data_IF_170975459376
#
_entry.id   IF_170975459376
#
_cell.length_a   1.000
_cell.length_b   1.000
_cell.length_c   1.000
_cell.angle_alpha   90.00
_cell.angle_beta   90.00
_cell.angle_gamma   90.00
#
_symmetry.space_group_name_H-M   'P 1'
#
loop_
_entity.id
_entity.type
_entity.pdbx_description
1 polymer ?
#
# COMPACT_ATOMS: atom_id res chain seq x y z
N UNK A 1 34.07 0.68 64.02
CA UNK A 1 32.83 1.03 63.17
C UNK A 1 33.27 2.13 62.33
N UNK A 2 34.02 1.50 60.76
CA UNK A 2 33.98 2.54 59.55
C UNK A 2 33.77 1.40 58.87
N UNK A 3 33.03 0.09 58.32
CA UNK A 3 33.16 -0.59 57.32
C UNK A 3 31.45 -0.62 56.35
N UNK A 4 30.67 -0.16 57.03
CA UNK A 4 29.75 -0.30 56.67
C UNK A 4 28.88 0.92 55.63
N UNK A 5 29.56 2.16 55.36
CA UNK A 5 28.50 3.04 54.88
C UNK A 5 29.13 3.02 53.10
N UNK A 6 29.65 2.16 52.39
CA UNK A 6 30.57 2.08 51.25
C UNK A 6 29.57 1.00 50.34
N UNK A 7 28.94 0.62 50.76
CA UNK A 7 27.92 -0.43 50.20
C UNK A 7 26.68 -0.16 49.53
N UNK A 8 26.15 0.91 50.11
CA UNK A 8 24.94 1.46 49.84
C UNK A 8 24.35 2.55 48.60
N UNK A 9 26.34 3.12 48.74
CA UNK A 9 26.40 4.19 47.80
C UNK A 9 26.55 3.46 46.44
N UNK A 10 26.84 2.05 45.98
CA UNK A 10 27.01 1.63 45.01
C UNK A 10 25.26 0.46 44.12
N UNK A 11 24.18 0.75 45.02
CA UNK A 11 22.97 0.34 44.61
C UNK A 11 22.14 1.43 44.10
N UNK A 12 22.32 2.55 44.57
CA UNK A 12 22.20 3.81 43.81
C UNK A 12 22.04 4.15 42.66
N UNK A 13 23.18 3.87 42.34
CA UNK A 13 23.85 4.29 41.28
C UNK A 13 23.60 3.26 39.44
N UNK A 14 22.71 2.14 40.24
CA UNK A 14 22.63 1.68 39.16
C UNK A 14 20.91 1.34 38.92
N UNK A 15 20.23 2.28 39.53
CA UNK A 15 18.81 2.55 38.98
C UNK A 15 18.67 3.48 38.18
N UNK A 16 19.74 3.79 37.77
CA UNK A 16 19.90 5.30 36.52
C UNK A 16 20.29 4.99 35.32
N UNK A 17 20.10 3.41 34.98
CA UNK A 17 20.29 2.81 33.60
C UNK A 17 19.17 2.88 33.21
N UNK A 18 18.25 3.56 32.09
CA UNK A 18 17.87 3.87 31.31
C UNK A 18 16.74 3.31 30.79
N UNK A 19 15.60 4.05 31.45
CA UNK A 19 14.20 3.83 30.92
C UNK A 19 14.40 4.50 29.73
N UNK A 20 14.76 4.01 28.64
CA UNK A 20 14.62 4.30 27.29
C UNK A 20 12.94 4.44 27.40
N UNK A 21 12.58 5.75 27.23
CA UNK A 21 10.99 5.99 27.22
C UNK A 21 10.99 5.73 25.83
N UNK A 22 10.25 4.14 25.95
CA UNK A 22 9.71 3.96 24.63
C UNK A 22 8.46 4.83 23.88
N UNK A 23 8.75 5.54 23.09
CA UNK A 23 8.49 6.82 21.92
C UNK A 23 6.70 6.46 22.18
N UNK A 24 6.05 7.42 22.83
CA UNK A 24 4.60 7.31 22.96
C UNK A 24 3.87 7.33 21.56
N UNK A 25 2.50 6.75 21.06
CA UNK A 25 1.87 6.58 19.95
C UNK A 25 1.87 7.51 19.51
N UNK A 26 1.32 9.07 20.14
CA UNK A 26 1.88 10.25 19.09
C UNK A 26 2.75 10.32 18.29
N UNK A 27 4.21 10.17 18.67
CA UNK A 27 5.70 10.71 18.12
C UNK A 27 5.93 9.10 17.25
N UNK A 28 5.35 8.18 17.30
CA UNK A 28 5.09 7.03 16.18
C UNK A 28 4.46 7.46 15.15
N UNK A 29 3.27 8.41 15.40
CA UNK A 29 2.36 8.54 14.04
C UNK A 29 2.89 9.72 13.49
N UNK A 30 3.15 10.73 14.38
CA UNK A 30 4.39 12.16 13.79
C UNK A 30 5.46 11.75 12.91
N UNK A 31 6.10 10.59 13.13
CA UNK A 31 7.22 9.63 12.52
C UNK A 31 6.16 9.35 11.13
N UNK A 32 5.62 8.65 11.64
CA UNK A 32 4.91 8.10 10.33
C UNK A 32 4.52 8.86 9.28
N UNK A 33 3.72 10.24 9.45
CA UNK A 33 3.12 11.10 8.67
C UNK A 33 4.25 11.92 8.25
N UNK A 34 5.48 12.05 8.69
CA UNK A 34 6.89 12.42 8.02
C UNK A 34 7.18 11.52 6.77
N UNK A 35 7.37 10.11 6.99
CA UNK A 35 8.01 9.34 6.33
C UNK A 35 6.78 9.16 4.96
N UNK A 36 5.54 9.21 5.24
CA UNK A 36 4.59 8.78 4.01
C UNK A 36 4.61 10.23 3.45
N UNK A 37 4.78 11.06 3.94
CA UNK A 37 4.98 12.96 3.14
C UNK A 37 6.50 13.03 2.68
N UNK A 38 7.10 12.45 2.65
CA UNK A 38 8.86 12.27 2.39
C UNK A 38 8.37 11.45 0.79
N UNK A 39 7.66 10.27 1.40
CA UNK A 39 7.34 9.77 0.14
C UNK A 39 6.58 10.32 -0.84
N UNK A 40 5.77 10.67 -1.00
CA UNK A 40 4.34 11.78 -1.47
C UNK A 40 4.61 12.76 -2.02
N UNK A 41 5.92 13.41 -1.37
CA UNK A 41 6.01 15.17 -1.96
C UNK A 41 6.75 15.00 -3.15
N UNK A 42 7.75 14.11 -4.15
CA UNK A 42 7.96 14.50 -5.53
C UNK A 42 6.95 13.71 -6.55
N UNK A 43 5.96 12.95 -6.14
CA UNK A 43 4.96 12.52 -7.32
C UNK A 43 3.79 13.59 -6.95
N UNK A 44 3.26 14.15 -6.19
CA UNK A 44 2.05 15.04 -5.78
C UNK A 44 2.46 16.01 -6.19
N UNK A 45 3.50 16.48 -5.93
CA UNK A 45 4.27 18.31 -6.36
C UNK A 45 4.24 18.31 -7.54
N UNK A 46 5.05 17.60 -8.29
CA UNK A 46 4.88 17.58 -9.91
C UNK A 46 3.81 17.22 -10.58
N UNK A 47 2.88 15.89 -10.11
CA UNK A 47 1.31 15.75 -10.96
C UNK A 47 0.79 16.73 -10.31
N UNK A 48 0.27 17.52 -9.10
CA UNK A 48 -0.31 18.54 -9.44
C UNK A 48 -0.17 19.67 -10.28
N UNK A 49 0.99 19.53 -10.64
CA UNK A 49 1.34 20.33 -11.74
C UNK A 49 1.46 19.69 -13.46
N UNK A 50 1.61 19.00 -13.44
CA UNK A 50 1.14 18.30 -14.90
C UNK A 50 2.71 18.45 -15.60
N UNK A 51 3.59 17.92 -14.30
CA UNK A 51 5.18 17.56 -14.72
C UNK A 51 5.86 16.50 -14.17
N UNK A 52 4.73 15.31 -13.75
CA UNK A 52 5.70 14.40 -13.38
C UNK A 52 5.74 13.21 -14.12
N UNK A 53 5.76 13.31 -15.41
CA UNK A 53 6.21 12.80 -16.57
C UNK A 53 7.44 13.39 -16.69
N UNK A 54 7.56 14.87 -16.54
CA UNK A 54 8.78 15.15 -17.28
C UNK A 54 9.99 15.45 -15.93
N UNK A 55 9.90 14.95 -14.93
CA UNK A 55 10.62 15.07 -13.86
C UNK A 55 10.55 14.11 -12.99
N UNK A 56 10.02 12.88 -13.41
CA UNK A 56 10.00 11.51 -12.47
C UNK A 56 11.09 10.52 -13.39
N UNK A 57 12.17 10.39 -12.92
CA UNK A 57 13.12 9.19 -12.98
C UNK A 57 12.54 8.09 -12.99
N UNK A 58 12.58 7.16 -14.22
CA UNK A 58 12.25 6.04 -14.46
C UNK A 58 13.69 5.36 -15.13
N UNK A 59 13.60 4.29 -13.83
CA UNK A 59 14.60 3.10 -13.57
C UNK A 59 13.93 2.12 -13.80
N UNK A 60 14.77 0.93 -14.69
CA UNK A 60 14.23 -0.29 -14.13
C UNK A 60 15.53 -1.18 -14.06
N UNK A 61 15.65 -2.31 -13.92
CA UNK A 61 16.98 -3.49 -14.13
C UNK A 61 17.40 -2.88 -15.28
N UNK A 62 19.10 -3.07 -14.64
CA UNK A 62 20.04 -2.78 -16.08
C UNK A 62 20.11 -3.61 -16.85
N UNK A 63 19.65 -3.57 -18.41
CA UNK A 63 19.62 -4.33 -19.40
C UNK A 63 18.36 -4.64 -20.40
N UNK A 64 17.36 -4.13 -19.11
CA UNK A 64 16.19 -4.50 -19.54
C UNK A 64 15.85 -3.43 -20.69
N UNK A 65 15.98 -4.08 -22.24
CA UNK A 65 15.26 -3.23 -23.21
C UNK A 65 14.02 -2.38 -23.20
N UNK A 66 13.65 -1.68 -22.86
CA UNK A 66 11.98 -0.85 -23.08
C UNK A 66 11.15 -1.23 -22.48
N UNK A 67 11.21 -1.85 -20.84
CA UNK A 67 9.78 -2.76 -20.45
C UNK A 67 8.85 -2.11 -20.51
N UNK A 68 7.71 -3.03 -20.81
CA UNK A 68 6.00 -2.63 -21.14
C UNK A 68 5.93 -1.46 -19.94
N UNK A 69 6.39 -1.73 -18.54
CA UNK A 69 6.27 -1.17 -17.21
C UNK A 69 6.60 0.26 -17.75
N UNK A 70 7.50 1.05 -18.47
CA UNK A 70 8.16 2.01 -18.15
C UNK A 70 7.16 2.92 -18.65
N UNK A 71 6.14 2.58 -19.10
CA UNK A 71 4.93 3.60 -20.20
C UNK A 71 4.06 3.80 -18.92
N UNK A 72 3.80 2.64 -18.12
CA UNK A 72 2.32 2.66 -16.94
C UNK A 72 3.42 3.00 -15.37
N UNK A 73 4.56 3.25 -15.05
CA UNK A 73 5.52 3.63 -14.56
C UNK A 73 4.82 4.92 -13.44
N UNK A 74 4.05 6.07 -14.09
CA UNK A 74 3.56 6.79 -13.44
C UNK A 74 2.24 6.68 -12.77
N UNK A 75 1.32 5.57 -13.54
CA UNK A 75 0.22 5.09 -12.75
C UNK A 75 0.47 4.17 -11.90
N UNK A 76 1.68 3.75 -12.25
CA UNK A 76 1.89 2.65 -10.66
C UNK A 76 2.31 3.75 -9.82
N UNK A 77 2.75 4.96 -9.71
CA UNK A 77 3.00 5.59 -8.80
C UNK A 77 1.75 6.09 -7.65
N UNK A 78 1.06 7.09 -9.12
CA UNK A 78 -0.16 7.79 -8.26
C UNK A 78 -0.86 6.49 -7.57
N UNK A 79 -1.14 5.40 -7.85
CA UNK A 79 -2.62 4.36 -7.18
C UNK A 79 -1.99 3.48 -6.38
N UNK A 80 -0.73 2.95 -6.53
CA UNK A 80 0.04 2.59 -5.45
C UNK A 80 0.59 3.30 -4.19
N UNK A 81 1.04 4.36 -4.73
CA UNK A 81 0.41 5.63 -3.36
C UNK A 81 -0.48 6.09 -2.62
N UNK A 82 -1.75 6.37 -3.49
CA UNK A 82 -3.04 6.48 -3.14
C UNK A 82 -3.63 5.68 -2.01
N UNK A 83 -3.37 3.84 -1.90
CA UNK A 83 -3.91 2.97 -1.31
C UNK A 83 -2.99 3.10 0.42
N UNK A 84 -2.07 3.27 0.29
CA UNK A 84 -1.53 4.01 1.34
C UNK A 84 -1.95 4.89 1.96
N UNK A 85 -2.14 6.34 1.53
CA UNK A 85 -2.15 7.64 1.73
C UNK A 85 -3.87 7.52 2.35
N UNK A 86 -4.65 6.37 1.75
CA UNK A 86 -6.12 6.87 1.27
C UNK A 86 -6.55 7.14 3.35
N UNK A 87 -6.43 5.95 3.70
CA UNK A 87 -7.14 6.12 4.85
C UNK A 87 -6.68 7.39 6.05
N UNK A 88 -5.52 7.89 5.83
CA UNK A 88 -4.90 9.26 6.34
C UNK A 88 -5.49 10.71 5.72
N UNK A 89 -5.99 10.09 4.53
CA UNK A 89 -6.78 11.47 3.39
C UNK A 89 -7.81 11.40 3.92
N UNK A 90 -8.83 10.41 4.25
CA UNK A 90 -10.20 9.64 4.69
C UNK A 90 -10.50 10.94 5.56
N UNK A 91 -9.52 10.97 6.84
CA UNK A 91 -9.61 11.35 8.23
C UNK A 91 -10.31 13.25 7.66
N UNK A 92 -10.01 13.63 6.63
CA UNK A 92 -10.57 15.12 6.74
C UNK A 92 -9.21 16.27 6.99
N UNK A 93 -9.52 17.37 7.22
CA UNK A 93 -8.90 18.07 7.45
C UNK A 93 -9.30 19.04 9.07
N UNK A 94 -8.76 19.26 9.98
CA UNK A 94 -9.11 19.36 11.14
C UNK A 94 -8.37 20.72 11.57
N UNK A 95 -8.32 20.80 12.56
CA UNK A 95 -7.37 22.59 13.64
C UNK A 95 -6.00 22.33 13.92
N UNK A 96 -5.79 21.04 14.03
CA UNK A 96 -4.34 20.19 14.57
C UNK A 96 -3.50 20.86 13.53
N UNK A 97 -2.60 20.86 13.67
CA UNK A 97 -0.89 20.75 12.29
C UNK A 97 -1.13 19.43 11.49
N UNK A 98 -1.20 18.85 11.90
CA UNK A 98 -1.36 17.05 11.28
C UNK A 98 -2.76 17.39 10.11
N UNK A 99 -3.91 18.11 10.91
CA UNK A 99 -4.89 18.08 10.11
C UNK A 99 -5.09 19.25 8.42
N UNK A 100 -4.34 20.41 8.96
CA UNK A 100 -3.83 21.72 8.23
C UNK A 100 -2.97 20.98 7.12
N UNK A 101 -1.72 19.59 7.40
CA UNK A 101 -1.00 19.02 6.54
C UNK A 101 -1.75 18.21 5.65
N UNK A 102 -2.21 17.55 6.54
CA UNK A 102 -3.59 16.51 5.51
C UNK A 102 -4.38 17.46 4.60
N UNK A 103 -4.96 18.37 4.64
CA UNK A 103 -5.56 19.16 3.98
C UNK A 103 -4.67 19.99 2.56
N UNK A 104 -3.76 19.71 2.82
CA UNK A 104 -2.86 20.00 1.86
C UNK A 104 -2.20 18.66 0.84
N UNK A 105 -2.59 17.82 1.31
CA UNK A 105 -2.02 16.46 0.44
C UNK A 105 -3.29 15.86 0.10
N UNK A 106 -5.01 16.59 0.41
CA UNK A 106 -5.91 16.26 -0.08
C UNK A 106 -5.82 17.04 -1.63
N UNK A 107 -5.72 18.46 -1.10
CA UNK A 107 -5.67 18.82 -2.60
C UNK A 107 -4.67 18.97 -3.52
N UNK A 108 -3.52 18.41 -3.02
CA UNK A 108 -2.58 17.28 -4.12
C UNK A 108 -2.94 16.66 -4.76
N UNK A 109 -3.43 15.55 -3.90
CA UNK A 109 -3.94 14.38 -4.23
C UNK A 109 -5.50 14.57 -5.34
N UNK A 110 -6.13 15.43 -5.44
CA UNK A 110 -6.95 16.02 -6.01
C UNK A 110 -6.75 16.29 -7.48
N UNK A 111 -5.63 17.40 -7.29
CA UNK A 111 -4.83 17.75 -8.95
C UNK A 111 -4.63 16.61 -8.98
N UNK A 112 -3.81 16.02 -8.56
CA UNK A 112 -2.71 15.16 -9.07
C UNK A 112 -3.51 14.00 -10.16
N UNK A 113 -4.61 13.37 -9.63
CA UNK A 113 -5.91 12.51 -10.32
C UNK A 113 -6.44 13.62 -11.29
N UNK A 114 -7.04 14.59 -11.29
CA UNK A 114 -7.35 15.84 -12.44
C UNK A 114 -6.15 15.39 -13.41
N UNK A 115 -5.36 15.76 -13.60
CA UNK A 115 -3.95 15.82 -14.55
C UNK A 115 -3.95 14.25 -14.94
N UNK A 116 -4.10 13.14 -14.18
CA UNK A 116 -3.65 11.92 -14.50
C UNK A 116 -4.49 11.51 -15.30
N UNK A 117 -6.12 11.74 -14.97
CA UNK A 117 -7.06 11.49 -15.57
C UNK A 117 -7.75 12.39 -16.83
N UNK A 118 -7.05 13.77 -17.07
CA UNK A 118 -7.61 14.46 -17.98
C UNK A 118 -6.60 14.25 -19.36
N UNK A 119 -7.36 13.74 -20.46
CA UNK A 119 -6.45 13.69 -21.89
C UNK A 119 -5.77 14.52 -22.31
N UNK A 120 -5.91 15.72 -21.79
CA UNK A 120 -5.64 17.26 -22.56
C UNK A 120 -4.56 17.56 -21.55
N UNK A 121 -3.82 16.55 -20.17
CA UNK A 121 -3.09 17.22 -19.69
C UNK A 121 -1.50 16.51 -19.84
N UNK A 122 -0.67 16.92 -19.80
CA UNK A 122 1.04 16.26 -20.02
C UNK A 122 1.16 15.42 -19.01
N UNK A 123 0.47 14.98 -18.16
CA UNK A 123 0.56 13.99 -17.31
C UNK A 123 -0.43 12.70 -17.47
N UNK A 124 -1.01 13.36 -18.51
CA UNK A 124 -2.52 12.01 -19.13
C UNK A 124 -2.08 10.48 -18.75
N UNK A 125 -1.98 9.38 -17.94
CA UNK A 125 -1.42 8.20 -17.75
C UNK A 125 -2.11 7.39 -18.53
N UNK A 126 -1.19 6.04 -18.98
CA UNK A 126 -1.67 5.08 -19.41
C UNK A 126 -2.43 4.26 -19.21
N UNK A 127 -3.52 3.70 -19.83
CA UNK A 127 -4.53 2.89 -19.67
C UNK A 127 -4.76 1.30 -20.22
N UNK A 128 -4.31 1.66 -21.49
CA UNK A 128 -4.46 0.90 -23.02
C UNK A 128 -2.94 0.31 -23.47
N UNK A 129 -2.26 0.71 -22.95
CA UNK A 129 -0.75 0.30 -23.85
C UNK A 129 -0.11 -1.15 -23.47
N UNK A 130 -0.30 -1.07 -22.81
CA UNK A 130 -0.41 -2.86 -21.83
C UNK A 130 -1.11 -3.55 -21.04
N UNK A 131 -0.80 -4.74 -21.11
CA UNK A 131 -1.69 -5.25 -19.63
C UNK A 131 -1.00 -4.81 -18.18
N UNK A 132 -0.36 -3.89 -18.23
CA UNK A 132 -0.23 -3.51 -16.83
C UNK A 132 -0.60 -2.08 -16.00
N UNK A 133 -1.83 -1.44 -17.04
CA UNK A 133 -2.60 -0.81 -16.01
C UNK A 133 -3.39 -1.25 -15.78
N UNK A 134 -3.74 -2.81 -15.87
CA UNK A 134 -5.51 -3.68 -15.24
C UNK A 134 -4.37 -3.63 -13.36
N UNK A 135 -3.18 -3.86 -13.33
CA UNK A 135 -2.87 -3.63 -11.97
C UNK A 135 -2.67 -2.44 -11.06
N UNK A 136 -1.94 -1.46 -11.73
CA UNK A 136 -1.85 -0.40 -11.05
C UNK A 136 -3.35 0.46 -11.21
N UNK A 137 -4.08 0.32 -11.98
CA UNK A 137 -5.39 0.83 -11.86
C UNK A 137 -6.04 0.34 -10.55
N UNK A 138 -6.07 -0.93 -10.25
CA UNK A 138 -6.43 -1.96 -9.09
C UNK A 138 -6.32 -1.33 -8.04
N UNK A 139 -4.73 -0.86 -7.60
CA UNK A 139 -4.37 -0.38 -6.26
C UNK A 139 -5.06 1.07 -6.79
N UNK A 140 -5.00 2.11 -7.44
CA UNK A 140 -6.05 3.35 -7.33
C UNK A 140 -7.29 2.95 -6.85
N UNK A 141 -8.29 2.18 -7.49
CA UNK A 141 -9.30 1.84 -7.24
C UNK A 141 -9.68 1.11 -5.62
N UNK A 142 -8.75 0.73 -4.97
CA UNK A 142 -8.39 -0.20 -3.57
C UNK A 142 -8.31 1.69 -2.98
N UNK A 143 -7.40 2.51 -3.20
CA UNK A 143 -7.54 3.67 -2.89
C UNK A 143 -8.62 4.72 -2.85
N UNK A 144 -9.51 4.52 -4.15
CA UNK A 144 -10.60 5.36 -4.15
C UNK A 144 -11.34 5.03 -2.93
N UNK A 145 -11.79 3.65 -2.95
CA UNK A 145 -12.61 2.47 -1.88
C UNK A 145 -12.00 3.10 -0.58
N UNK A 146 -11.30 3.34 -0.10
CA UNK A 146 -10.46 3.95 1.15
C UNK A 146 -10.86 5.44 1.42
N UNK A 147 -10.72 6.21 0.68
CA UNK A 147 -10.99 7.52 0.71
C UNK A 147 -12.22 7.95 -0.11
N UNK A 148 -13.51 7.25 0.09
CA UNK A 148 -14.68 7.67 -0.72
C UNK A 148 -15.34 9.06 -0.40
N UNK A 149 -15.04 10.18 0.82
CA UNK A 149 -15.41 11.55 1.13
C UNK A 149 -14.70 12.23 0.83
N UNK A 150 -13.29 12.39 0.59
CA UNK A 150 -12.24 13.10 1.03
C UNK A 150 -11.59 13.29 -0.44
N UNK A 151 -11.60 12.28 -1.10
CA UNK A 151 -10.86 12.40 -2.36
C UNK A 151 -11.94 12.32 -3.38
N UNK A 152 -13.16 10.74 -3.28
CA UNK A 152 -14.11 10.56 -4.73
C UNK A 152 -15.21 11.82 -4.73
N UNK A 153 -15.41 12.10 -3.40
CA UNK A 153 -16.44 12.91 -3.20
C UNK A 153 -15.97 14.50 -3.32
N UNK A 154 -14.82 14.82 -3.54
CA UNK A 154 -14.37 16.07 -3.72
C UNK A 154 -13.68 16.22 -5.15
N UNK A 155 -13.64 14.93 -6.13
CA UNK A 155 -13.29 15.54 -7.60
C UNK A 155 -14.33 16.02 -8.19
N UNK A 156 -14.09 16.54 -9.47
CA UNK A 156 -14.67 17.57 -10.06
C UNK A 156 -16.01 16.57 -10.73
N UNK A 157 -16.66 16.88 -11.65
CA UNK A 157 -17.83 15.65 -12.57
C UNK A 157 -17.07 15.29 -13.15
N UNK A 158 -16.09 15.95 -14.45
CA UNK A 158 -15.77 15.99 -15.35
C UNK A 158 -14.14 15.01 -15.11
N UNK A 159 -13.69 15.10 -14.12
CA UNK A 159 -12.69 14.33 -13.39
C UNK A 159 -13.40 12.56 -13.25
N UNK A 160 -14.12 13.06 -12.39
CA UNK A 160 -14.96 11.76 -12.23
C UNK A 160 -15.35 10.85 -13.84
N UNK A 161 -15.73 11.35 -14.43
CA UNK A 161 -16.33 11.23 -15.62
C UNK A 161 -14.66 10.09 -16.07
N UNK A 162 -13.94 11.32 -16.16
CA UNK A 162 -12.71 10.95 -16.92
C UNK A 162 -11.97 9.83 -16.12
N UNK A 163 -12.12 9.43 -14.83
CA UNK A 163 -11.46 8.28 -14.22
C UNK A 163 -12.37 7.29 -14.47
N UNK A 164 -13.98 7.32 -14.63
CA UNK A 164 -14.89 6.11 -15.13
C UNK A 164 -14.33 5.51 -16.58
N UNK A 165 -14.06 6.35 -17.28
CA UNK A 165 -13.81 6.26 -18.37
C UNK A 165 -12.45 5.42 -19.12
N UNK A 166 -12.01 6.02 -18.15
CA UNK A 166 -10.22 4.84 -17.67
C UNK A 166 -10.47 3.73 -17.56
N UNK A 167 -11.75 3.67 -16.36
CA UNK A 167 -11.73 2.37 -15.56
C UNK A 167 -12.82 1.47 -16.92
N UNK A 168 -13.82 2.08 -17.65
CA UNK A 168 -14.65 0.94 -18.74
C UNK A 168 -13.10 1.16 -19.60
N UNK A 169 -12.23 1.53 -20.04
CA UNK A 169 -11.24 0.77 -21.02
C UNK A 169 -10.66 -0.40 -20.34
N UNK A 170 -10.18 0.14 -19.28
CA UNK A 170 -8.93 -1.19 -18.25
C UNK A 170 -9.51 -2.40 -18.00
N UNK A 171 -11.19 -2.38 -17.98
CA UNK A 171 -11.92 -3.44 -17.65
C UNK A 171 -11.75 -4.71 -18.73
N UNK A 172 -11.59 -4.28 -19.99
CA UNK A 172 -11.06 -4.94 -21.09
C UNK A 172 -10.05 -5.70 -21.02
N UNK A 173 -9.48 -5.57 -20.66
CA UNK A 173 -8.12 -6.33 -20.17
C UNK A 173 -8.18 -7.22 -19.67
N UNK A 174 -7.42 -8.59 -20.52
CA UNK A 174 -7.72 -9.49 -19.57
C UNK A 174 -6.75 -10.29 -18.52
N UNK A 175 -7.20 -10.77 -17.47
CA UNK A 175 -5.90 -10.79 -16.56
C UNK A 175 -5.23 -12.56 -17.20
N UNK A 176 -4.34 -12.80 -16.27
CA UNK A 176 -3.61 -14.04 -16.64
C UNK A 176 -3.99 -14.89 -15.43
N UNK A 177 -4.10 -16.14 -15.26
CA UNK A 177 -4.42 -16.80 -14.25
C UNK A 177 -3.86 -16.85 -12.95
N UNK A 178 -4.11 -15.66 -11.86
CA UNK A 178 -3.08 -15.61 -10.87
C UNK A 178 -3.47 -14.62 -9.54
N UNK A 179 -2.86 -14.02 -9.12
CA UNK A 179 -3.65 -12.71 -8.12
C UNK A 179 -3.75 -11.76 -9.24
N UNK A 180 -3.79 -11.21 -10.66
CA UNK A 180 -4.10 -10.60 -11.14
C UNK A 180 -5.58 -10.64 -11.70
N UNK A 181 -6.28 -11.78 -11.18
CA UNK A 181 -7.97 -11.96 -11.21
C UNK A 181 -8.71 -10.88 -10.31
N UNK A 182 -7.92 -10.76 -9.09
CA UNK A 182 -8.39 -10.00 -8.31
C UNK A 182 -8.16 -8.48 -8.41
N UNK A 183 -7.36 -8.18 -9.77
CA UNK A 183 -7.08 -6.26 -10.10
C UNK A 183 -8.32 -6.34 -10.90
N UNK A 184 -8.75 -7.16 -11.74
CA UNK A 184 -10.27 -7.35 -12.47
C UNK A 184 -11.40 -7.46 -11.31
N UNK A 185 -11.56 -8.28 -10.45
CA UNK A 185 -12.47 -7.87 -9.52
C UNK A 185 -12.68 -6.81 -9.19
N UNK A 186 -11.40 -5.75 -8.67
CA UNK A 186 -11.35 -4.91 -7.61
C UNK A 186 -11.59 -3.87 -8.42
N UNK A 187 -11.20 -3.79 -9.60
CA UNK A 187 -11.61 -2.27 -10.80
C UNK A 187 -13.54 -2.89 -10.94
N UNK A 188 -13.91 -3.67 -11.04
CA UNK A 188 -15.27 -3.35 -11.01
C UNK A 188 -16.12 -3.67 -9.61
N UNK A 189 -15.94 -4.05 -8.60
CA UNK A 189 -15.96 -3.59 -7.16
C UNK A 189 -15.70 -2.30 -7.28
N UNK A 190 -14.99 -1.66 -7.63
CA UNK A 190 -15.24 -0.09 -7.48
C UNK A 190 -16.18 0.56 -8.61
N UNK A 191 -16.45 -0.19 -9.49
CA UNK A 191 -17.52 0.64 -10.50
C UNK A 191 -18.39 0.53 -10.03
N UNK A 192 -19.03 -0.71 -9.08
CA UNK A 192 -20.62 -0.87 -8.78
C UNK A 192 -20.02 0.06 -7.70
N UNK A 193 -19.21 0.11 -6.62
CA UNK A 193 -19.60 1.64 -5.62
C UNK A 193 -19.89 2.61 -6.37
N UNK A 194 -19.17 3.14 -7.06
CA UNK A 194 -19.62 4.82 -7.78
C UNK A 194 -20.32 4.36 -8.75
N UNK A 195 -21.24 3.46 -9.53
CA UNK A 195 -22.29 3.73 -10.77
C UNK A 195 -23.28 2.80 -10.32
N UNK A 196 -23.45 2.11 -9.10
CA UNK A 196 -24.58 0.97 -8.87
C UNK A 196 -24.16 0.09 -9.79
N UNK A 197 -23.71 -0.15 -10.83
CA UNK A 197 -23.06 -1.43 -12.29
C UNK A 197 -22.07 -1.58 -12.09
N UNK A 198 -21.60 -3.40 -12.24
CA UNK A 198 -20.80 -4.01 -12.51
C UNK A 198 -20.94 -4.52 -13.28
N UNK A 199 -19.50 -5.60 -13.68
CA UNK A 199 -20.05 -6.71 -15.03
C UNK A 199 -18.85 -8.50 -13.62
N UNK A 200 -20.45 -8.68 -13.32
CA UNK A 200 -20.12 -9.77 -11.95
C UNK A 200 -19.05 -11.09 -12.54
N UNK A 201 -18.75 -10.92 -13.76
CA UNK A 201 -18.21 -12.38 -14.25
C UNK A 201 -16.85 -12.53 -13.96
N UNK A 202 -16.06 -11.49 -13.61
CA UNK A 202 -14.62 -11.18 -13.44
C UNK A 202 -14.83 -11.40 -11.90
N UNK A 203 -15.77 -10.74 -11.47
CA UNK A 203 -15.65 -10.98 -10.05
C UNK A 203 -15.81 -12.46 -9.30
N UNK A 204 -17.09 -12.61 -9.83
CA UNK A 204 -17.12 -14.58 -9.57
C UNK A 204 -15.86 -15.83 -10.00
N UNK A 205 -15.71 -15.21 -11.00
CA UNK A 205 -14.39 -16.32 -11.42
C UNK A 205 -13.20 -15.88 -10.40
N UNK A 206 -13.24 -14.66 -10.35
CA UNK A 206 -11.65 -14.45 -9.39
C UNK A 206 -12.14 -15.03 -7.73
N UNK A 207 -13.59 -15.01 -7.30
CA UNK A 207 -13.95 -15.80 -5.93
C UNK A 207 -13.77 -17.02 -6.25
N UNK A 208 -14.48 -17.95 -7.21
CA UNK A 208 -14.22 -19.13 -7.39
C UNK A 208 -12.55 -19.82 -7.57
N UNK A 209 -11.68 -19.42 -7.89
CA UNK A 209 -10.52 -19.33 -8.24
C UNK A 209 -9.57 -19.65 -6.65
N UNK A 210 -9.85 -18.23 -5.89
CA UNK A 210 -9.25 -17.43 -4.81
C UNK A 210 -10.19 -19.41 -3.77
N UNK A 211 -11.24 -19.34 -3.55
CA UNK A 211 -11.65 -20.84 -2.94
C UNK A 211 -10.77 -21.86 -3.39
N UNK A 212 -10.74 -22.39 -4.70
CA UNK A 212 -9.91 -23.51 -4.98
C UNK A 212 -8.18 -23.06 -4.82
N UNK A 213 -7.79 -22.04 -4.60
CA UNK A 213 -6.09 -21.60 -4.39
C UNK A 213 -6.25 -21.85 -3.38
N UNK A 214 -6.87 -22.02 -2.25
CA UNK A 214 -6.49 -21.78 -0.72
C UNK A 214 -5.76 -23.22 -0.28
N UNK A 215 -4.61 -22.56 1.00
CA UNK A 215 -3.55 -23.42 0.57
C UNK A 215 -3.77 -23.84 2.21
N UNK A 216 -4.17 -23.91 2.92
CA UNK A 216 -4.24 -23.65 4.85
C UNK A 216 -3.11 -22.29 5.29
N UNK A 217 -3.68 -22.23 6.50
CA UNK A 217 -3.35 -21.31 7.76
C UNK A 217 -3.18 -20.31 7.22
N UNK A 218 -4.00 -19.63 6.37
CA UNK A 218 -4.19 -18.52 5.94
C UNK A 218 -3.53 -18.03 4.52
N UNK A 219 -2.73 -19.43 3.79
CA UNK A 219 -1.70 -18.96 2.68
C UNK A 219 -2.95 -19.25 1.41
N UNK A 220 -2.72 -18.60 0.12
CA UNK A 220 -3.38 -18.41 -0.85
C UNK A 220 -1.96 -18.85 -2.10
N UNK A 221 -2.40 -19.88 -2.78
CA UNK A 221 -1.42 -20.01 -4.18
C UNK A 221 -1.77 -18.64 -4.67
N UNK A 222 -0.87 -18.37 -5.68
CA UNK A 222 -0.55 -17.29 -6.85
C UNK A 222 -1.03 -18.19 -8.15
N UNK A 223 -1.81 -18.30 -8.07
CA UNK A 223 -2.57 -20.00 -9.14
C UNK A 223 -2.39 -20.92 -8.53
N UNK A 224 -2.40 -22.16 -9.41
CA UNK A 224 -2.34 -23.45 -8.46
C UNK A 224 -1.60 -23.91 -7.68
N UNK A 225 -0.31 -23.11 -8.08
CA UNK A 225 0.85 -23.32 -6.98
C UNK A 225 1.10 -22.25 -5.93
N UNK A 226 1.67 -23.02 -4.77
CA UNK A 226 1.61 -21.84 -3.49
C UNK A 226 3.65 -21.31 -3.65
N UNK A 227 3.65 -20.31 -3.43
CA UNK A 227 4.71 -19.32 -4.56
C UNK A 227 5.15 -18.73 -2.33
N UNK A 228 5.77 -18.93 -2.25
CA UNK A 228 6.67 -17.96 -1.18
C UNK A 228 7.56 -17.15 -1.03
N UNK A 229 6.16 -15.89 -1.04
CA UNK A 229 6.83 -14.18 -1.37
C UNK A 229 5.98 -13.68 -0.69
N UNK A 230 5.60 -12.35 -0.83
CA UNK A 230 5.12 -11.73 -0.26
C UNK A 230 3.44 -11.48 -0.91
N UNK A 231 3.35 -12.01 -1.97
CA UNK A 231 1.37 -11.60 -2.80
C UNK A 231 0.55 -11.95 -2.17
N UNK A 232 0.71 -12.73 -0.79
CA UNK A 232 -0.45 -12.99 -0.18
C UNK A 232 -0.87 -11.68 0.74
N UNK A 233 0.30 -10.84 1.15
CA UNK A 233 -0.37 -8.98 1.72
C UNK A 233 0.03 -8.04 0.51
N UNK A 234 0.82 -8.31 -0.50
CA UNK A 234 0.90 -6.85 -1.74
C UNK A 234 -0.42 -6.98 -2.12
N UNK A 235 -1.40 -8.35 -2.33
CA UNK A 235 -2.63 -8.02 -3.56
C UNK A 235 -3.88 -9.24 -3.02
N UNK A 236 -3.36 -10.19 -2.51
CA UNK A 236 -4.45 -11.28 -2.54
C UNK A 236 -5.43 -10.92 -1.22
N UNK A 237 -4.88 -11.01 0.00
CA UNK A 237 -5.53 -11.13 1.27
C UNK A 237 -6.62 -9.22 1.04
N UNK A 238 -5.23 -8.44 0.71
CA UNK A 238 -6.21 -7.35 0.90
C UNK A 238 -7.10 -6.89 -0.46
N UNK A 239 -6.81 -7.22 -1.82
CA UNK A 239 -8.07 -6.78 -2.81
C UNK A 239 -9.50 -8.26 -2.05
N UNK A 240 -8.66 -9.28 -2.42
CA UNK A 240 -9.66 -10.17 -2.24
C UNK A 240 -11.11 -9.64 -0.85
N UNK A 241 -10.53 -8.98 0.31
CA UNK A 241 -11.26 -8.69 1.46
C UNK A 241 -12.48 -7.42 0.86
N UNK A 242 -11.38 -6.49 0.21
CA UNK A 242 -12.01 -4.98 -0.58
C UNK A 242 -13.13 -5.59 -1.11
N UNK A 243 -13.14 -6.36 -1.82
CA UNK A 243 -13.87 -6.93 -3.29
C UNK A 243 -14.85 -7.52 -2.43
N UNK A 244 -14.85 -8.36 -1.59
CA UNK A 244 -15.78 -9.35 -0.47
C UNK A 244 -16.49 -8.18 -0.02
N UNK A 245 -16.53 -7.25 0.62
CA UNK A 245 -17.02 -6.50 1.13
C UNK A 245 -17.89 -4.84 0.36
N UNK A 246 -17.63 -4.83 -0.57
CA UNK A 246 -18.39 -4.22 -1.88
C UNK A 246 -19.19 -4.87 -1.93
N UNK A 247 -19.23 -6.39 -2.24
CA UNK A 247 -19.78 -7.19 -2.99
C UNK A 247 -21.46 -7.76 -1.77
N UNK A 248 -20.91 -7.57 -0.24
CA UNK A 248 -21.86 -7.50 0.99
C UNK A 248 -22.65 -6.14 1.16
N UNK A 249 -22.03 -5.60 1.09
CA UNK A 249 -22.35 -4.03 0.84
C UNK A 249 -23.52 -4.41 -0.53
N UNK A 250 -23.66 -4.76 -1.29
CA UNK A 250 -24.29 -4.77 -2.39
C UNK A 250 -25.64 -5.82 -2.68
N UNK A 251 -25.41 -6.70 -2.05
CA UNK A 251 -26.10 -7.97 -1.28
C UNK A 251 -25.79 -8.76 -2.70
N UNK A 252 -24.73 -8.67 -3.34
CA UNK A 252 -24.15 -9.44 -4.25
C UNK A 252 -22.89 -10.64 -4.27
N UNK A 253 -22.67 -10.68 -2.65
CA UNK A 253 -21.90 -11.71 -2.20
C UNK A 253 -22.20 -12.82 -1.46
N UNK A 254 -20.93 -13.23 -1.09
CA UNK A 254 -21.77 -14.62 -0.46
C UNK A 254 -20.97 -14.54 1.06
N UNK A 255 -21.85 -14.35 1.76
CA UNK A 255 -21.86 -14.31 3.23
C UNK A 255 -20.76 -15.05 3.99
N UNK A 256 -20.85 -16.61 3.65
CA UNK A 256 -20.01 -17.58 3.85
C UNK A 256 -18.24 -17.74 3.85
N UNK A 257 -18.27 -17.02 2.68
CA UNK A 257 -16.89 -16.75 2.20
C UNK A 257 -16.52 -15.70 2.81
N UNK A 258 -17.06 -14.65 2.79
CA UNK A 258 -16.68 -12.89 3.56
C UNK A 258 -16.31 -13.92 4.85
N UNK A 259 -16.75 -14.01 6.04
CA UNK A 259 -16.42 -14.61 7.41
C UNK A 259 -15.29 -15.71 7.05
N UNK A 260 -15.12 -16.09 6.09
CA UNK A 260 -14.19 -17.27 6.19
C UNK A 260 -12.65 -16.19 5.78
N UNK A 261 -13.17 -15.80 4.77
CA UNK A 261 -11.86 -14.42 4.31
C UNK A 261 -11.27 -14.17 5.20
N UNK A 262 -11.86 -13.26 6.28
CA UNK A 262 -11.94 -12.23 7.46
C UNK A 262 -10.90 -12.97 8.48
N UNK A 263 -11.18 -14.72 8.90
CA UNK A 263 -10.74 -15.28 9.39
C UNK A 263 -8.74 -15.44 9.11
N UNK A 264 -8.86 -16.41 8.00
CA UNK A 264 -7.55 -16.47 6.95
C UNK A 264 -6.86 -15.19 6.80
N UNK A 265 -7.65 -13.76 6.49
CA UNK A 265 -7.20 -12.91 6.75
C UNK A 265 -6.45 -12.19 8.01
N UNK A 266 -6.95 -12.74 9.36
CA UNK A 266 -6.56 -12.65 10.57
C UNK A 266 -5.43 -13.05 10.74
N UNK A 267 -5.50 -14.70 10.15
CA UNK A 267 -4.66 -15.90 10.71
C UNK A 267 -2.92 -15.24 9.53
N UNK A 268 -3.48 -14.83 8.60
CA UNK A 268 -2.10 -14.19 7.89
C UNK A 268 -1.89 -12.90 8.58
N UNK A 269 -1.81 -12.03 8.74
CA UNK A 269 -1.95 -10.90 9.42
C UNK A 269 -1.23 -11.24 11.03
N UNK A 270 -1.40 -12.32 11.78
CA UNK A 270 -0.76 -13.26 13.18
C UNK A 270 1.25 -13.76 12.56
N UNK A 271 0.85 -14.46 11.47
CA UNK A 271 1.85 -14.73 11.00
C UNK A 271 3.17 -13.51 10.47
N UNK A 272 2.47 -12.63 10.09
CA UNK A 272 3.38 -11.59 9.39
C UNK A 272 3.94 -10.50 10.85
N UNK A 273 3.19 -10.22 11.66
CA UNK A 273 3.47 -9.51 13.10
C UNK A 273 5.05 -11.15 13.71
N UNK A 274 4.78 -12.07 13.90
CA UNK A 274 5.69 -13.27 14.03
C UNK A 274 6.89 -12.92 13.42
N UNK A 275 7.07 -12.46 12.07
CA UNK A 275 8.05 -12.01 10.82
C UNK A 275 9.04 -11.14 11.48
N UNK A 276 8.40 -10.00 12.47
CA UNK A 276 8.95 -9.09 12.46
C UNK A 276 10.38 -9.11 13.69
N UNK A 277 11.16 -8.89 13.61
CA UNK A 277 12.04 -9.63 14.69
C UNK A 277 12.33 -7.47 15.75
N UNK A 278 12.84 -7.85 17.22
CA UNK A 278 12.77 -6.57 17.85
C UNK A 278 13.28 -5.61 17.14
N UNK A 279 14.25 -6.05 16.33
CA UNK A 279 14.77 -4.69 15.23
C UNK A 279 14.31 -3.68 14.53
N UNK A 280 13.32 -4.25 14.03
CA UNK A 280 12.47 -4.37 13.21
C UNK A 280 12.89 -4.90 11.30
N UNK A 281 13.64 -5.95 11.66
CA UNK A 281 14.45 -6.93 10.49
C UNK A 281 12.90 -7.69 10.26
N UNK A 282 13.21 -8.29 8.83
CA UNK A 282 11.74 -9.63 8.51
C UNK A 282 12.47 -10.40 7.69
N UNK A 283 12.39 -11.40 7.47
CA UNK A 283 12.64 -12.55 6.05
C UNK A 283 12.52 -11.45 4.86
N UNK A 284 13.52 -11.51 3.47
CA UNK A 284 13.64 -10.94 2.46
C UNK A 284 13.18 -12.64 1.18
N UNK A 285 12.13 -12.29 1.19
CA UNK A 285 11.73 -13.55 0.92
C UNK A 285 11.08 -13.61 -0.60
N UNK A 286 11.25 -14.59 -1.53
CA UNK A 286 10.50 -14.71 -2.97
C UNK A 286 10.63 -13.17 -3.69
N UNK A 287 9.78 -12.50 -4.58
CA UNK A 287 9.89 -11.61 -5.53
C UNK A 287 9.22 -10.28 -4.85
N UNK A 288 9.65 -9.47 -5.65
CA UNK A 288 8.90 -8.06 -5.67
C UNK A 288 9.73 -7.30 -4.34
N UNK A 289 10.83 -7.63 -3.45
CA UNK A 289 11.31 -6.94 -2.49
C UNK A 289 11.46 -5.67 -2.68
N UNK A 290 11.68 -5.01 -4.03
CA UNK A 290 11.52 -3.44 -3.54
C UNK A 290 10.79 -3.29 -3.40
N UNK A 291 9.54 -3.56 -3.03
CA UNK A 291 8.55 -2.69 -2.38
C UNK A 291 8.43 -2.48 -0.82
N UNK A 292 9.20 -3.20 -0.30
CA UNK A 292 9.76 -2.81 0.83
C UNK A 292 8.85 -3.16 1.96
N UNK A 293 8.99 -2.18 2.67
CA UNK A 293 7.64 -2.62 4.19
C UNK A 293 6.34 -2.11 3.21
N UNK A 294 6.13 -1.98 2.13
CA UNK A 294 4.71 -2.93 1.69
C UNK A 294 4.22 -4.19 1.93
N UNK A 295 4.85 -4.91 2.03
CA UNK A 295 5.06 -6.46 2.50
C UNK A 295 4.23 -6.45 3.75
N UNK A 296 4.24 -5.30 4.58
CA UNK A 296 2.73 -5.76 5.65
C UNK A 296 1.71 -5.04 5.70
N UNK A 297 0.78 -4.72 4.15
CA UNK A 297 -0.24 -4.13 4.00
C UNK A 297 -1.41 -5.06 4.55
N UNK A 298 -1.32 -6.68 4.71
CA UNK A 298 -2.48 -7.17 5.48
C UNK A 298 -2.36 -6.90 7.09
N UNK A 299 -0.96 -6.73 7.68
CA UNK A 299 -0.97 -6.41 9.26
C UNK A 299 -1.52 -4.89 9.38
N UNK A 300 -1.10 -3.61 8.26
CA UNK A 300 -1.83 -2.38 8.00
C UNK A 300 -2.63 -2.78 8.60
N UNK A 301 -3.63 -3.15 7.10
CA UNK A 301 -5.37 -3.21 7.13
C UNK A 301 -5.96 -4.00 8.04
N UNK A 302 -5.52 -5.05 8.57
CA UNK A 302 -5.90 -5.88 9.46
C UNK A 302 -5.91 -5.00 11.06
N UNK A 303 -5.09 -4.34 11.41
CA UNK A 303 -5.26 -2.94 12.24
C UNK A 303 -6.06 -1.81 11.54
N UNK A 304 -6.38 -1.30 10.74
CA UNK A 304 -7.04 -0.64 10.24
C UNK A 304 -8.57 -1.01 10.55
N UNK A 305 -9.07 -2.46 9.47
CA UNK A 305 -10.48 -2.86 9.73
C UNK A 305 -10.74 -3.41 10.72
N UNK A 306 -10.16 -3.18 12.03
CA UNK A 306 -10.48 -4.43 13.46
C UNK A 306 -10.46 -5.49 12.93
N UNK A 307 -9.73 -6.36 12.15
CA UNK A 307 -9.34 -7.63 12.16
C UNK A 307 -7.99 -8.49 12.63
N UNK A 308 -7.58 -7.59 13.36
CA UNK A 308 -6.34 -8.43 14.07
C UNK A 308 -6.88 -9.59 14.75
N UNK A 309 -5.97 -10.60 15.10
CA UNK A 309 -6.20 -11.73 16.07
C UNK A 309 -5.97 -11.31 17.34
N UNK A 310 -6.98 -11.97 18.64
CA UNK A 310 -6.71 -11.72 19.86
C UNK A 310 -6.02 -11.64 20.37
N UNK A 311 -4.72 -12.72 19.68
CA UNK A 311 -3.14 -12.35 20.17
C UNK A 311 -2.21 -11.09 19.96
N UNK A 312 -2.78 -10.58 19.18
CA UNK A 312 -2.08 -9.15 18.46
C UNK A 312 -2.72 -7.93 18.70
N UNK A 313 -2.43 -6.82 19.68
CA UNK A 313 -3.10 -5.57 19.64
C UNK A 313 -2.68 -4.59 18.54
N UNK A 314 -3.21 -3.26 18.28
CA UNK A 314 -2.76 -2.16 17.64
C UNK A 314 -2.13 -1.62 17.63
N UNK A 315 -1.34 -1.59 19.35
CA UNK A 315 -0.42 -0.64 19.74
C UNK A 315 1.11 -1.94 19.75
N UNK A 316 0.84 -3.07 19.46
CA UNK A 316 2.04 -4.14 19.13
C UNK A 316 2.35 -4.01 17.44
N UNK A 317 1.36 -3.65 16.43
CA UNK A 317 1.22 -3.60 14.99
C UNK A 317 1.99 -2.56 14.96
N UNK A 318 1.31 -1.10 15.47
CA UNK A 318 2.12 0.34 15.49
C UNK A 318 3.95 0.26 15.76
N UNK A 319 4.46 -0.48 16.98
CA UNK A 319 5.18 -0.99 17.33
C UNK A 319 6.66 -1.45 16.38
N UNK A 320 5.49 -2.13 15.80
CA UNK A 320 6.22 -3.45 15.18
C UNK A 320 6.69 -2.49 13.67
N UNK A 321 5.52 -2.48 12.87
CA UNK A 321 5.98 -1.63 11.70
C UNK A 321 6.76 0.04 11.68
N UNK A 322 6.94 0.59 13.35
CA UNK A 322 7.54 1.50 13.00
C UNK A 322 8.84 0.98 13.27
N UNK A 323 9.44 0.19 13.85
CA UNK A 323 10.06 -0.32 14.15
C UNK A 323 11.06 -0.98 12.05
N UNK A 324 10.12 -1.77 11.80
CA UNK A 324 10.17 -1.59 10.36
C UNK A 324 10.40 -0.47 9.51
N UNK A 325 9.85 0.72 9.48
CA UNK A 325 10.35 1.50 8.77
C UNK A 325 11.16 1.90 9.09
N UNK A 326 11.47 2.83 10.58
CA UNK A 326 12.88 3.24 10.76
C UNK A 326 14.03 2.42 10.64
N UNK A 327 13.89 1.27 10.40
CA UNK A 327 14.76 0.44 10.01
C UNK A 327 15.30 0.74 8.38
N UNK A 328 14.30 0.61 7.67
CA UNK A 328 14.85 0.88 6.14
C UNK A 328 14.64 2.09 5.95
N UNK A 329 13.71 3.43 6.55
CA UNK A 329 14.37 4.54 6.37
C UNK A 329 16.08 5.18 6.83
N UNK A 330 16.55 4.67 7.48
CA UNK A 330 18.13 4.15 7.99
C UNK A 330 18.74 4.52 6.96
N UNK A 331 18.60 3.79 6.19
CA UNK A 331 19.45 3.21 4.91
C UNK A 331 19.66 4.21 4.40
N UNK A 332 21.09 4.65 4.17
CA UNK A 332 21.19 5.69 3.17
C UNK A 332 20.87 5.19 1.47
N UNK A 333 20.88 6.05 0.78
CA UNK A 333 20.62 5.66 -0.59
C UNK A 333 19.26 5.61 -1.21
N UNK A 334 18.28 5.70 -0.14
CA UNK A 334 16.63 5.12 -0.38
C UNK A 334 15.90 6.48 -1.63
N UNK A 335 16.63 7.28 -1.09
CA UNK A 335 16.27 8.14 -1.57
C UNK A 335 17.03 8.74 -2.94
N UNK A 336 17.15 9.55 -3.89
CA UNK A 336 17.84 10.29 -4.70
C UNK A 336 18.17 11.47 -4.43
N UNK A 337 19.11 12.56 -5.11
CA UNK A 337 19.26 14.10 -4.76
C UNK A 337 18.12 14.71 -4.73
N UNK A 338 16.73 14.12 -5.79
CA UNK A 338 15.66 15.22 -5.68
C UNK A 338 14.23 14.36 -5.10
N UNK A 339 15.06 13.49 -4.04
CA UNK A 339 13.76 12.83 -3.13
C UNK A 339 13.01 11.85 -3.45
N UNK A 340 13.40 11.12 -5.14
CA UNK A 340 12.30 10.15 -5.33
C UNK A 340 13.01 8.90 -4.74
N UNK A 341 12.06 8.12 -5.17
CA UNK A 341 12.62 6.54 -4.06
C UNK A 341 13.83 5.94 -5.04
N UNK A 342 14.60 5.39 -4.65
CA UNK A 342 15.89 4.46 -5.77
C UNK A 342 15.34 3.26 -6.18
N UNK A 343 15.45 2.79 -6.82
CA UNK A 343 15.63 1.10 -7.09
C UNK A 343 16.00 0.26 -6.32
N UNK A 344 15.11 -0.49 -5.59
CA UNK A 344 16.13 -1.46 -3.97
C UNK A 344 15.07 -1.87 -3.22
N UNK A 345 15.89 -2.73 -2.19
CA UNK A 345 15.45 -3.37 -1.14
C UNK A 345 15.74 -2.26 -0.04
N UNK A 346 17.29 -2.23 0.04
CA UNK A 346 17.64 -1.09 1.38
C UNK A 346 18.58 0.20 0.62
N UNK A 347 18.85 0.75 0.16
CA UNK A 347 19.36 1.94 -0.77
C UNK A 347 18.92 1.58 -2.24
N UNK A 348 20.02 2.18 -3.22
CA UNK A 348 19.76 1.95 -4.92
C UNK A 348 20.33 0.53 -5.07
N UNK A 349 19.63 -0.77 -5.64
CA UNK A 349 20.24 -1.63 -5.98
C UNK A 349 19.25 -2.21 -7.06
N UNK A 350 19.57 -1.43 -8.12
CA UNK A 350 18.69 -1.70 -9.21
C UNK A 350 18.58 -3.34 -9.62
N UNK A 351 19.82 -4.32 -9.49
CA UNK A 351 20.19 -5.56 -9.69
C UNK A 351 18.94 -6.55 -8.97
N UNK A 352 18.21 -5.98 -7.77
CA UNK A 352 17.50 -7.11 -7.20
C UNK A 352 16.08 -6.86 -7.49
N UNK A 353 15.69 -6.18 -8.65
CA UNK A 353 14.45 -5.60 -9.07
C UNK A 353 14.28 -6.97 -10.08
N UNK A 354 12.93 -7.22 -10.29
CA UNK A 354 12.55 -8.20 -11.46
C UNK A 354 12.55 -7.13 -12.82
N UNK A 355 12.29 -7.48 -14.20
CA UNK A 355 12.25 -6.99 -15.39
C UNK A 355 10.62 -6.11 -14.95
N UNK A 356 9.37 -6.71 -14.13
CA UNK A 356 8.79 -5.58 -14.36
C UNK A 356 8.57 -4.85 -13.07
N UNK A 357 9.25 -4.38 -12.15
CA UNK A 357 9.68 -3.55 -11.77
C UNK A 357 10.55 -2.35 -12.13
N UNK A 358 9.70 -0.99 -11.66
CA UNK A 358 10.05 0.75 -12.38
C UNK A 358 10.17 1.32 -10.92
N UNK A 359 10.65 2.70 -11.29
CA UNK A 359 10.20 3.62 -10.12
C UNK A 359 9.01 3.65 -9.60
N UNK A 360 7.78 3.41 -10.30
CA UNK A 360 6.75 3.81 -9.95
C UNK A 360 6.01 2.41 -8.67
N UNK A 361 6.58 1.21 -8.82
CA UNK A 361 6.96 0.09 -8.07
C UNK A 361 6.79 0.58 -6.91
N UNK A 362 7.25 1.14 -6.53
CA UNK A 362 8.45 1.53 -5.53
C UNK A 362 7.44 1.96 -4.49
N UNK A 363 6.55 3.11 -4.44
CA UNK A 363 5.49 3.78 -3.85
C UNK A 363 4.45 2.52 -3.02
N UNK A 364 4.55 1.32 -3.36
CA UNK A 364 3.67 0.63 -3.03
C UNK A 364 4.28 -0.09 -1.79
N UNK A 365 5.55 0.46 -0.86
CA UNK A 365 5.71 0.63 0.42
C UNK A 365 5.03 1.39 1.08
N UNK A 366 4.17 2.23 1.05
CA UNK A 366 2.86 2.93 1.52
C UNK A 366 1.81 2.16 1.94
N UNK A 367 1.78 1.15 1.31
CA UNK A 367 1.10 0.12 1.80
C UNK A 367 0.49 -0.27 3.34
N UNK A 368 1.93 0.12 4.01
CA UNK A 368 1.97 -0.27 5.23
C UNK A 368 1.40 0.94 6.78
N UNK A 369 1.20 2.43 5.59
CA UNK A 369 0.38 3.17 6.57
C UNK A 369 -1.06 3.29 6.36
N UNK A 370 -1.55 2.14 5.86
CA UNK A 370 -3.10 1.88 5.73
C UNK A 370 -3.53 1.83 7.30
#
# INVERSE_FOLDING_TARGET
MKKNILTCALFLLISLCGYSQNPSGLEDRAYWVTVLTKIADPVLENMSKGELKKNMPVETISGALNPPNTRTTHLEALGRLLVGMAPWLELGPDETEEGRLRNKYIRLMLLSIDNGFNPESPDYLNFVVTRQPLVDAAFFCQGILRAPKQIWGNLSDKTRQNVLNALQQIRKIKPIESNWLLFSAMVEATLLELTGECNMEPVNYAIMRFKEWYKGDGWYGDGVDLHMDYYNSYVIHPMLLDVLEVMQKYAKGEEEFYQLEKKRFSRYAEQQERMISPDGAYPVIGRSIAYRFGTFHVLSQAALKDLLPVSVTKAQVRCDLTAVIKKHMSVKGNFDADGWLTLGFAGHQPQIAERYISTGSLYLCTAAFA
#
